data_IF_440334838096
#
_entry.id   IF_440334838096
#
_cell.length_a   1.000
_cell.length_b   1.000
_cell.length_c   1.000
_cell.angle_alpha   90.00
_cell.angle_beta   90.00
_cell.angle_gamma   90.00
#
_symmetry.space_group_name_H-M   'P 1'
#
loop_
_entity.id
_entity.type
_entity.pdbx_description
1 polymer ?
#
# COMPACT_ATOMS: atom_id res chain seq x y z
N UNK A 1 10.66 -9.47 5.44
CA UNK A 1 9.37 -9.15 7.02
C UNK A 1 8.81 -7.96 6.62
N UNK A 2 7.32 -8.18 6.44
CA UNK A 2 6.38 -7.70 6.28
C UNK A 2 6.40 -5.99 6.02
N UNK A 3 7.60 -5.08 4.79
CA UNK A 3 7.56 -4.06 4.18
C UNK A 3 6.36 -3.09 4.45
N UNK A 4 4.98 -3.25 4.51
CA UNK A 4 4.03 -2.84 4.27
C UNK A 4 3.56 -2.43 5.69
N UNK A 5 3.61 -2.49 6.78
CA UNK A 5 3.45 -2.34 7.86
C UNK A 5 4.00 -0.67 8.36
N UNK A 6 5.10 -0.63 8.11
CA UNK A 6 5.85 0.21 8.25
C UNK A 6 5.34 2.03 7.70
N UNK A 7 4.76 1.61 6.87
CA UNK A 7 4.47 2.76 5.82
C UNK A 7 3.38 3.84 6.48
N UNK A 8 3.45 5.26 6.68
CA UNK A 8 3.19 5.79 7.39
C UNK A 8 1.38 6.37 6.76
N UNK A 9 0.19 6.39 7.00
CA UNK A 9 -0.80 6.11 6.57
C UNK A 9 -0.93 7.27 5.26
N UNK A 10 -0.48 8.53 5.86
CA UNK A 10 -1.02 9.40 5.22
C UNK A 10 0.60 9.72 4.14
N UNK A 11 1.57 9.25 4.36
CA UNK A 11 2.68 9.36 3.68
C UNK A 11 2.57 8.23 2.51
N UNK A 12 1.39 7.39 2.81
CA UNK A 12 1.64 6.21 1.75
C UNK A 12 1.23 6.90 -0.14
N UNK A 13 2.39 6.19 -0.16
CA UNK A 13 2.12 6.54 -1.95
C UNK A 13 1.33 5.53 -2.86
N UNK A 14 0.24 6.06 -3.84
CA UNK A 14 -0.38 5.16 -5.07
C UNK A 14 -0.30 4.65 -5.69
N UNK A 15 -0.45 3.29 -5.32
CA UNK A 15 0.18 2.05 -6.15
C UNK A 15 -1.07 1.40 -7.58
N UNK A 16 -2.23 1.59 -7.18
CA UNK A 16 -3.52 1.60 -7.54
C UNK A 16 -4.54 2.63 -7.59
N UNK A 17 -5.74 2.12 -8.83
CA UNK A 17 -6.73 3.23 -8.74
C UNK A 17 -7.37 3.96 -7.66
N UNK A 18 -8.28 4.61 -7.49
CA UNK A 18 -9.40 4.80 -6.70
C UNK A 18 -10.14 3.48 -6.39
N UNK A 19 -10.66 3.02 -5.44
CA UNK A 19 -11.86 2.16 -5.52
C UNK A 19 -10.90 0.81 -5.71
N UNK A 20 -9.54 0.65 -6.15
CA UNK A 20 -9.07 -1.35 -6.64
C UNK A 20 -9.60 -1.67 -5.19
N UNK A 21 -9.74 -3.02 -5.52
CA UNK A 21 -9.86 -4.45 -4.23
C UNK A 21 -9.01 -4.59 -3.87
N UNK A 22 -8.83 -5.51 -2.92
CA UNK A 22 -7.57 -6.00 -2.07
C UNK A 22 -6.47 -6.72 -3.04
N UNK A 23 -7.66 -7.83 -3.43
CA UNK A 23 -6.72 -9.04 -4.56
C UNK A 23 -5.94 -8.35 -5.41
N UNK A 24 -6.83 -6.61 -6.24
CA UNK A 24 -6.12 -6.31 -7.70
C UNK A 24 -4.96 -5.60 -7.02
N UNK A 25 -4.75 -5.23 -5.50
CA UNK A 25 -3.77 -4.35 -4.80
C UNK A 25 -2.64 -5.54 -5.01
N UNK A 26 -3.22 -6.68 -4.07
CA UNK A 26 -2.07 -7.58 -3.87
C UNK A 26 -1.16 -8.02 -4.91
N UNK A 27 -2.16 -8.70 -6.12
CA UNK A 27 -1.60 -8.79 -7.60
C UNK A 27 -0.94 -8.15 -8.23
N UNK A 28 -0.44 -6.72 -8.10
CA UNK A 28 0.39 -5.91 -8.50
C UNK A 28 1.56 -5.39 -7.68
N UNK A 29 1.69 -6.26 -7.03
CA UNK A 29 2.72 -6.74 -5.78
C UNK A 29 2.96 -5.52 -4.60
N UNK A 30 1.30 -4.65 -4.36
CA UNK A 30 1.29 -4.17 -3.90
C UNK A 30 0.70 -4.26 -1.96
N UNK A 31 0.92 -3.14 -1.63
CA UNK A 31 0.24 -3.25 -0.12
C UNK A 31 -0.96 -2.66 0.31
N UNK A 32 -2.01 -4.02 0.91
CA UNK A 32 -3.34 -3.38 1.10
C UNK A 32 -3.65 -3.11 2.46
N UNK A 33 -3.88 -2.10 3.04
CA UNK A 33 -4.66 -1.88 4.54
C UNK A 33 -5.75 -0.63 4.42
N UNK A 34 -7.00 -1.41 4.64
CA UNK A 34 -7.76 -0.82 4.70
C UNK A 34 -8.15 -0.22 5.84
N UNK A 35 -7.31 -0.67 6.99
CA UNK A 35 -7.71 -0.33 8.54
C UNK A 35 -7.91 1.29 9.18
N UNK A 36 -7.62 1.65 8.41
CA UNK A 36 -7.87 3.85 8.34
C UNK A 36 -8.84 3.70 7.10
N UNK A 37 -9.48 4.67 7.26
CA UNK A 37 -10.72 5.33 6.45
C UNK A 37 -9.92 7.09 6.00
N UNK A 38 -10.06 7.43 4.48
CA UNK A 38 -9.97 8.58 4.14
C UNK A 38 -8.24 8.88 4.04
N UNK A 39 -7.58 7.30 3.93
CA UNK A 39 -6.28 7.07 3.21
C UNK A 39 -6.21 6.20 2.23
N UNK A 40 -4.95 5.96 1.54
CA UNK A 40 -4.74 5.08 0.16
C UNK A 40 -4.78 3.63 0.90
N UNK A 41 -5.70 2.90 0.54
CA UNK A 41 -5.49 1.53 1.26
C UNK A 41 -4.47 0.92 -0.31
N UNK A 42 -4.41 1.07 -0.90
CA UNK A 42 -3.92 0.48 -1.70
C UNK A 42 -2.45 1.24 -2.23
N UNK A 43 -1.09 0.75 -1.80
CA UNK A 43 0.01 1.75 -1.80
C UNK A 43 1.34 1.03 -1.96
N UNK A 44 2.30 1.73 -1.85
CA UNK A 44 3.35 0.93 -1.96
C UNK A 44 4.10 0.94 -0.91
N UNK A 45 4.86 -0.05 -0.82
CA UNK A 45 6.00 -0.83 0.61
C UNK A 45 7.46 0.10 0.15
N UNK A 46 7.23 1.33 0.59
CA UNK A 46 8.73 2.36 0.66
C UNK A 46 9.54 1.68 1.33
N UNK A 47 10.09 0.44 1.16
CA UNK A 47 10.64 -0.35 1.74
C UNK A 47 11.98 -1.02 0.32
N UNK A 48 12.33 -0.69 -1.21
CA UNK A 48 13.28 -0.19 -2.13
C UNK A 48 14.12 0.73 -1.99
N UNK A 49 14.89 0.67 -0.68
CA UNK A 49 16.00 0.78 -0.80
C UNK A 49 17.10 -0.53 -0.97
N UNK A 50 17.67 -0.13 -2.29
CA UNK A 50 18.70 -1.12 -3.09
C UNK A 50 19.64 -0.95 -1.67
N UNK A 51 20.13 -2.03 -1.05
CA UNK A 51 21.77 -2.01 -0.95
C UNK A 51 22.30 -3.44 -1.29
#
# INVERSE_FOLDING_TARGET
ENECQLVDPYARQNCGWPGITADECQERGCCWDNSIRGVKWCFNSTGGTIV
#
